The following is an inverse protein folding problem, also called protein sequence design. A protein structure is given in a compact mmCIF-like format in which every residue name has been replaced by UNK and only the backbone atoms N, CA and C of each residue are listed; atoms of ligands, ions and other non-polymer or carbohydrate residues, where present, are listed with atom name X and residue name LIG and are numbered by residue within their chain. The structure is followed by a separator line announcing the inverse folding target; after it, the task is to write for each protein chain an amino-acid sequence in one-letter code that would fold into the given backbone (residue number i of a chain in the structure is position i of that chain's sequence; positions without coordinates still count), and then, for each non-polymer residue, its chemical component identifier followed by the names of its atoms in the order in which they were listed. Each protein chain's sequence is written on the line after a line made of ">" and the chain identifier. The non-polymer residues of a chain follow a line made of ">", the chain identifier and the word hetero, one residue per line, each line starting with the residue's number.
data_IF_031673380041
#
_entry.id   IF_031673380041
#
_cell.length_a   1.000
_cell.length_b   1.000
_cell.length_c   1.000
_cell.angle_alpha   90.00
_cell.angle_beta   90.00
_cell.angle_gamma   90.00
#
_symmetry.space_group_name_H-M   'P 1'
#
loop_
_entity.id
_entity.type
_entity.pdbx_description
1 polymer ?
#
# COMPACT_ATOMS: atom_id res chain seq x y z
N UNK A 1 5.72 31.41 3.88
CA UNK A 1 6.38 29.87 3.56
C UNK A 1 6.60 29.57 4.82
N UNK A 2 6.22 29.13 5.81
CA UNK A 2 6.69 28.60 7.26
C UNK A 2 6.88 26.65 7.15
N UNK A 3 7.98 26.82 6.75
CA UNK A 3 8.75 25.26 7.17
C UNK A 3 8.26 25.05 8.58
N UNK A 4 7.37 24.33 9.06
CA UNK A 4 7.59 23.45 10.54
C UNK A 4 8.58 22.29 10.04
N UNK A 5 10.18 22.76 10.04
CA UNK A 5 10.62 21.37 11.37
C UNK A 5 10.28 21.35 11.96
N UNK A 6 9.21 20.00 11.98
CA UNK A 6 8.45 19.61 12.99
C UNK A 6 10.09 18.54 14.06
N UNK A 7 10.75 19.27 14.93
CA UNK A 7 11.51 18.93 15.75
C UNK A 7 10.65 17.55 16.16
N UNK A 8 11.24 16.03 16.07
CA UNK A 8 10.43 14.75 16.38
C UNK A 8 10.88 14.72 17.64
N UNK A 9 9.41 14.72 18.50
CA UNK A 9 9.33 14.61 19.72
C UNK A 9 10.26 13.57 20.26
N UNK A 10 10.89 13.15 21.75
CA UNK A 10 11.34 12.07 21.89
C UNK A 10 10.88 10.75 21.96
N UNK A 11 9.87 10.65 21.45
CA UNK A 11 8.57 9.71 20.86
C UNK A 11 8.66 9.45 19.73
N UNK A 12 8.79 10.15 18.73
CA UNK A 12 8.40 9.97 17.39
C UNK A 12 9.20 9.21 16.92
N UNK A 13 9.24 7.91 16.11
CA UNK A 13 9.33 6.77 15.42
C UNK A 13 10.41 7.50 14.81
N UNK A 14 12.12 7.29 15.07
CA UNK A 14 12.65 7.57 14.00
C UNK A 14 13.05 6.45 12.98
N UNK A 15 12.28 5.54 12.47
CA UNK A 15 12.06 4.49 11.29
C UNK A 15 11.24 5.41 10.46
N UNK A 16 10.18 6.61 10.67
CA UNK A 16 9.02 7.17 10.02
C UNK A 16 9.41 7.34 8.95
N UNK A 17 10.58 7.93 8.57
CA UNK A 17 10.73 8.01 6.97
C UNK A 17 11.17 6.83 6.28
N UNK A 18 11.90 5.55 7.04
CA UNK A 18 12.61 4.71 6.25
C UNK A 18 11.39 3.77 5.85
N UNK A 19 10.41 3.06 7.40
CA UNK A 19 8.61 2.37 6.64
C UNK A 19 7.84 3.37 5.94
N UNK A 20 8.20 4.37 5.50
CA UNK A 20 7.22 5.23 4.82
C UNK A 20 7.79 4.68 3.47
N UNK A 21 9.30 5.28 3.17
CA UNK A 21 9.90 4.55 1.43
C UNK A 21 9.51 3.04 1.36
N UNK A 22 10.10 1.98 2.74
CA UNK A 22 9.57 1.03 2.39
C UNK A 22 8.47 0.25 2.23
N UNK A 23 6.98 0.38 2.34
CA UNK A 23 6.29 0.22 2.32
C UNK A 23 5.54 0.58 0.88
N UNK A 24 6.09 2.12 0.88
CA UNK A 24 5.57 2.67 -0.78
C UNK A 24 5.87 1.88 -1.91
N UNK A 25 8.01 1.67 -1.61
CA UNK A 25 8.24 0.71 -2.46
C UNK A 25 7.84 -0.51 -2.83
N UNK A 26 7.46 -1.24 -1.63
CA UNK A 26 6.84 -2.53 -1.86
C UNK A 26 5.50 -2.56 -2.53
N UNK A 27 5.00 -1.90 -1.91
CA UNK A 27 3.56 -1.88 -2.60
C UNK A 27 3.56 -1.74 -3.72
N UNK A 28 4.06 -0.28 -4.76
CA UNK A 28 4.30 -0.28 -5.86
C UNK A 28 4.64 -1.69 -6.75
N UNK A 29 5.83 -1.74 -6.01
CA UNK A 29 6.38 -3.06 -6.96
C UNK A 29 5.87 -3.95 -6.99
N UNK A 30 4.34 -4.28 -6.12
CA UNK A 30 3.76 -5.54 -6.42
C UNK A 30 2.50 -4.77 -7.24
N UNK A 31 2.14 -3.66 -7.17
CA UNK A 31 1.02 -3.26 -7.84
C UNK A 31 1.09 -2.98 -9.33
N UNK A 32 2.63 -2.90 -9.71
CA UNK A 32 2.85 -2.87 -11.00
C UNK A 32 2.79 -4.26 -11.66
N UNK A 33 2.87 -5.42 -11.21
CA UNK A 33 3.43 -6.93 -11.68
C UNK A 33 2.04 -7.42 -11.04
N UNK A 34 1.32 -7.00 -10.11
CA UNK A 34 0.33 -8.15 -10.14
C UNK A 34 -1.18 -7.20 -9.48
N UNK A 35 -1.75 -7.39 -10.76
CA UNK A 35 -3.72 -7.38 -10.59
C UNK A 35 -4.34 -7.93 -9.02
N UNK A 36 -4.28 -6.97 -7.97
CA UNK A 36 -4.91 -7.54 -6.75
C UNK A 36 -6.22 -7.26 -6.74
N UNK A 37 -6.92 -8.60 -6.53
CA UNK A 37 -8.03 -8.54 -6.49
C UNK A 37 -8.76 -9.41 -5.35
N UNK A 38 -9.73 -8.99 -4.69
CA UNK A 38 -10.37 -9.33 -3.37
C UNK A 38 -11.67 -11.13 -3.59
N UNK A 39 -11.28 -11.76 -3.42
CA UNK A 39 -12.07 -12.78 -3.52
C UNK A 39 -13.22 -12.82 -2.47
N UNK A 40 -13.68 -12.08 -2.24
CA UNK A 40 -15.34 -11.99 -1.52
C UNK A 40 -15.70 -11.03 -1.93
N UNK A 41 -17.14 -10.59 -1.61
CA UNK A 41 -18.18 -9.33 -1.61
C UNK A 41 -17.47 -8.79 -0.22
N UNK A 42 -16.41 -7.90 -0.09
CA UNK A 42 -16.51 -7.01 0.86
C UNK A 42 -16.91 -5.92 0.51
N UNK A 43 -17.37 -5.87 1.28
CA UNK A 43 -18.51 -4.26 1.15
C UNK A 43 -17.47 -3.38 1.89
N UNK A 44 -17.30 -1.39 1.38
CA UNK A 44 -16.73 -0.65 2.29
C UNK A 44 -17.38 -0.73 2.86
N UNK A 45 -16.57 -0.34 4.12
CA UNK A 45 -17.30 0.58 5.87
C UNK A 45 -17.70 1.51 5.10
N UNK A 46 -18.07 2.30 5.86
CA UNK A 46 -18.69 4.04 5.66
C UNK A 46 -18.27 4.03 5.56
N UNK A 47 -16.95 4.47 5.95
CA UNK A 47 -15.61 5.34 5.26
C UNK A 47 -14.61 5.08 4.16
N UNK A 48 -14.85 3.93 3.62
CA UNK A 48 -14.86 3.30 2.18
C UNK A 48 -13.23 2.66 2.35
N UNK A 49 -13.07 2.25 3.57
CA UNK A 49 -12.23 1.76 4.30
C UNK A 49 -12.34 -0.07 4.22
N UNK A 50 -11.48 -0.70 3.34
CA UNK A 50 -11.24 -1.93 3.19
C UNK A 50 -9.93 -2.95 4.41
N UNK A 51 -11.03 -3.71 5.27
CA UNK A 51 -10.65 -3.53 6.68
C UNK A 51 -9.85 -5.21 6.14
N UNK A 52 -8.73 -5.81 5.94
CA UNK A 52 -8.39 -6.66 6.08
C UNK A 52 -8.72 -7.86 7.28
N UNK A 53 -9.74 -9.01 7.25
CA UNK A 53 -9.99 -9.39 7.85
C UNK A 53 -9.66 -10.81 8.18
N UNK A 54 -9.67 -11.42 9.04
CA UNK A 54 -9.20 -13.18 9.37
C UNK A 54 -9.73 -13.57 8.50
N UNK A 55 -9.20 -14.48 7.82
CA UNK A 55 -9.91 -15.37 6.65
C UNK A 55 -10.00 -14.62 5.23
N UNK A 56 -9.90 -13.17 4.80
CA UNK A 56 -9.81 -12.30 4.01
C UNK A 56 -8.66 -13.20 2.69
N UNK A 57 -9.37 -13.82 1.53
CA UNK A 57 -8.31 -14.29 0.65
C UNK A 57 -8.25 -13.22 -0.42
N UNK A 58 -6.66 -12.69 -0.39
CA UNK A 58 -6.52 -12.19 -1.60
C UNK A 58 -5.73 -12.92 -2.75
N UNK A 59 -5.92 -12.48 -3.73
CA UNK A 59 -5.80 -13.27 -5.14
C UNK A 59 -4.69 -12.27 -5.99
N UNK A 60 -3.79 -12.45 -6.22
CA UNK A 60 -2.86 -11.84 -6.78
C UNK A 60 -2.39 -12.56 -8.42
N UNK A 61 -2.93 -11.91 -9.43
CA UNK A 61 -2.61 -12.30 -10.92
C UNK A 61 -1.70 -11.85 -11.03
N UNK A 62 -0.53 -12.30 -11.86
CA UNK A 62 0.31 -11.17 -12.67
C UNK A 62 -0.03 -10.80 -13.71
N UNK A 63 -0.05 -9.56 -13.68
CA UNK A 63 0.15 -8.69 -14.81
C UNK A 63 0.50 -8.86 -16.24
N UNK A 64 -0.20 -10.11 -16.99
CA UNK A 64 0.46 -10.11 -18.65
C UNK A 64 0.97 -8.26 -18.87
N UNK A 65 1.75 -7.79 -18.29
CA UNK A 65 2.68 -6.95 -19.41
C UNK A 65 2.38 -7.15 -20.93
N UNK A 66 1.79 -7.11 -21.44
CA UNK A 66 1.51 -6.71 -22.89
C UNK A 66 2.89 -6.32 -22.91
N UNK A 67 4.11 -6.92 -23.95
CA UNK A 67 5.01 -6.43 -24.21
C UNK A 67 5.40 -5.16 -24.13
N UNK A 68 5.98 -4.05 -23.42
CA UNK A 68 6.61 -2.88 -24.26
C UNK A 68 7.23 -3.12 -25.49
N UNK A 69 6.38 -3.48 -26.75
CA UNK A 69 6.93 -3.33 -28.40
C UNK A 69 7.33 -1.98 -28.37
N UNK A 70 8.36 -1.81 -28.57
CA UNK A 70 9.02 -1.03 -30.28
C UNK A 70 9.54 -1.85 -31.39
#
# INVERSE_FOLDING_TARGET
>A
MLGKASVPSVRSCLGQTISQWQIFLFLTAILQKFNVSLSGDVKPDVYGLIRFQKGSKVSFKLRESSAFSP
#
